data_IF_821607354571
#
_entry.id   IF_821607354571
#
_cell.length_a   1.000
_cell.length_b   1.000
_cell.length_c   1.000
_cell.angle_alpha   90.00
_cell.angle_beta   90.00
_cell.angle_gamma   90.00
#
_symmetry.space_group_name_H-M   'P 1'
#
loop_
_entity.id
_entity.type
_entity.pdbx_description
1 polymer ?
#
# COMPACT_ATOMS: atom_id res chain seq x y z
N UNK A 1 11.16 -10.69 2.70
CA UNK A 1 10.80 -10.03 3.67
C UNK A 1 11.58 -8.56 3.09
N UNK A 2 10.99 -7.46 3.20
CA UNK A 2 11.27 -5.83 3.48
C UNK A 2 11.73 -5.76 5.08
N UNK A 3 13.22 -5.18 4.88
CA UNK A 3 13.29 -3.73 6.52
C UNK A 3 12.49 -3.12 6.48
N UNK A 4 12.09 -2.84 7.65
CA UNK A 4 11.53 -1.33 8.03
C UNK A 4 12.76 -0.53 7.50
N UNK A 5 13.74 -0.86 6.83
CA UNK A 5 15.35 0.58 6.26
C UNK A 5 14.89 1.31 5.31
N UNK A 6 15.76 1.87 4.82
CA UNK A 6 15.87 3.17 4.17
C UNK A 6 15.99 2.63 2.37
N UNK A 7 16.37 1.31 2.66
CA UNK A 7 17.17 1.22 1.77
C UNK A 7 15.64 0.35 0.71
N UNK A 8 14.60 -0.74 1.33
CA UNK A 8 13.44 -0.86 1.33
C UNK A 8 12.70 0.02 0.90
N UNK A 9 12.37 1.04 1.47
CA UNK A 9 12.06 2.32 1.21
C UNK A 9 12.27 2.96 0.20
N UNK A 10 13.38 3.29 -0.60
CA UNK A 10 13.96 3.80 -1.55
C UNK A 10 13.39 2.95 -3.11
N UNK A 11 13.59 1.47 -2.88
CA UNK A 11 13.33 0.73 -3.65
C UNK A 11 11.69 0.88 -4.01
N UNK A 12 10.86 0.98 -3.01
CA UNK A 12 9.46 1.07 -3.15
C UNK A 12 8.94 2.83 -4.01
N UNK A 13 10.07 3.96 -3.89
CA UNK A 13 9.88 4.82 -4.14
C UNK A 13 10.69 5.06 -5.61
N UNK A 14 11.39 4.88 -6.02
CA UNK A 14 12.11 4.24 -7.30
C UNK A 14 10.56 3.69 -8.37
N UNK A 15 9.60 2.60 -8.30
CA UNK A 15 8.63 1.59 -8.84
C UNK A 15 7.68 2.94 -8.14
N UNK A 16 7.33 3.54 -7.95
CA UNK A 16 6.77 4.81 -7.84
C UNK A 16 7.01 6.15 -8.74
N UNK A 17 7.78 6.49 -8.49
CA UNK A 17 8.30 7.79 -9.29
C UNK A 17 8.10 7.36 -11.50
N UNK A 18 7.83 6.48 -11.65
CA UNK A 18 7.01 6.36 -12.73
C UNK A 18 5.08 6.61 -12.88
N UNK A 19 4.38 7.39 -12.29
CA UNK A 19 3.87 8.16 -11.66
C UNK A 19 4.01 9.74 -11.46
N UNK A 20 3.04 10.68 -12.18
CA UNK A 20 2.63 11.58 -11.25
C UNK A 20 2.54 11.70 -9.63
N UNK A 21 3.42 12.19 -8.68
CA UNK A 21 2.32 12.10 -7.29
C UNK A 21 2.53 13.55 -6.86
N UNK A 22 1.62 14.11 -6.50
CA UNK A 22 1.80 15.79 -6.14
C UNK A 22 2.17 15.83 -4.69
N UNK A 23 1.55 14.89 -4.20
CA UNK A 23 2.00 14.70 -2.20
C UNK A 23 2.02 13.67 -1.84
N UNK A 24 2.85 13.13 -0.66
CA UNK A 24 3.06 11.92 -0.12
C UNK A 24 3.29 12.25 1.28
N UNK A 25 2.21 11.53 2.09
CA UNK A 25 1.97 11.78 3.38
C UNK A 25 2.49 10.60 4.05
N UNK A 26 3.84 10.86 5.43
CA UNK A 26 3.65 9.68 6.09
C UNK A 26 3.47 9.83 7.99
N UNK A 27 4.29 8.72 8.20
CA UNK A 27 4.12 8.90 9.72
C UNK A 27 5.60 9.32 10.42
N UNK A 28 5.83 9.75 11.28
CA UNK A 28 7.08 10.45 11.62
C UNK A 28 8.44 9.66 12.00
N UNK A 29 8.51 8.60 11.40
CA UNK A 29 9.20 7.33 11.36
C UNK A 29 10.37 8.03 10.51
N UNK A 30 11.48 8.09 10.97
CA UNK A 30 12.79 9.15 10.71
C UNK A 30 13.27 8.72 8.95
N UNK A 31 13.11 7.14 8.77
CA UNK A 31 13.82 6.93 7.40
C UNK A 31 13.00 6.89 5.97
N UNK A 32 11.98 7.75 6.32
CA UNK A 32 10.92 8.34 5.10
C UNK A 32 11.77 9.95 4.68
N UNK A 33 12.09 10.22 5.53
CA UNK A 33 12.73 11.50 5.21
C UNK A 33 14.02 11.75 4.50
N UNK A 34 14.92 10.61 4.62
CA UNK A 34 16.10 9.68 3.92
C UNK A 34 16.15 9.90 2.82
N UNK A 35 14.89 9.23 1.75
CA UNK A 35 14.53 9.56 0.55
C UNK A 35 13.39 9.96 -0.45
N UNK A 36 12.33 10.81 0.46
CA UNK A 36 11.07 11.21 -0.01
C UNK A 36 12.25 12.68 -0.32
N UNK A 37 11.30 13.31 -1.31
CA UNK A 37 12.00 14.74 -1.51
C UNK A 37 10.84 15.67 -0.36
N UNK A 38 12.08 16.40 0.09
CA UNK A 38 10.86 17.83 1.37
C UNK A 38 9.94 18.43 0.82
N UNK A 39 10.00 18.49 -0.56
CA UNK A 39 9.39 19.64 -0.96
C UNK A 39 8.00 18.90 -1.78
N UNK A 40 7.53 17.33 -1.46
CA UNK A 40 6.34 17.19 -1.10
C UNK A 40 5.85 15.67 -0.07
N UNK A 41 6.61 16.30 0.66
CA UNK A 41 6.63 15.01 2.02
C UNK A 41 6.89 15.92 3.01
N UNK A 42 4.98 14.89 3.38
CA UNK A 42 4.03 16.00 4.58
C UNK A 42 4.30 14.97 5.79
N UNK A 43 4.95 14.86 6.82
CA UNK A 43 4.75 14.12 8.14
C UNK A 43 3.81 14.51 9.06
N UNK A 44 2.39 13.67 8.76
CA UNK A 44 1.03 14.01 9.59
C UNK A 44 0.95 12.43 10.37
N UNK A 45 0.08 12.89 11.78
CA UNK A 45 -0.57 11.81 11.94
C UNK A 45 -1.74 11.71 11.72
N UNK A 46 -2.53 12.98 10.94
CA UNK A 46 -3.76 12.76 10.90
C UNK A 46 -4.39 12.50 9.77
N UNK A 47 -3.15 12.35 8.27
CA UNK A 47 -3.42 11.89 7.79
C UNK A 47 -3.02 10.15 7.26
N UNK A 48 -2.64 9.37 8.43
CA UNK A 48 -2.39 8.07 8.60
C UNK A 48 -3.91 7.38 8.83
N UNK A 49 -5.27 8.27 9.09
CA UNK A 49 -6.22 7.69 9.04
C UNK A 49 -6.71 6.52 7.70
N UNK A 50 -6.06 7.48 6.40
CA UNK A 50 -7.06 7.02 5.36
C UNK A 50 -6.18 5.72 5.26
N UNK A 51 -5.15 5.31 5.68
CA UNK A 51 -4.22 4.10 5.09
C UNK A 51 -4.29 3.18 6.13
N UNK A 52 -4.61 3.49 6.91
CA UNK A 52 -5.61 2.37 8.23
C UNK A 52 -6.96 2.06 7.78
N UNK A 53 -7.84 2.90 7.10
CA UNK A 53 -8.92 2.40 6.23
C UNK A 53 -8.88 1.89 5.57
N UNK A 54 -8.03 1.75 4.34
CA UNK A 54 -7.42 0.68 3.59
C UNK A 54 -6.82 -0.38 4.09
N UNK A 55 -5.93 -0.26 5.27
CA UNK A 55 -5.52 -1.21 5.98
C UNK A 55 -6.51 -2.50 6.11
N UNK A 56 -7.35 -2.12 6.90
CA UNK A 56 -8.84 -2.85 7.57
C UNK A 56 -9.54 -3.09 6.74
N UNK A 57 -9.66 -2.66 5.08
CA UNK A 57 -10.64 -3.00 4.04
C UNK A 57 -9.96 -4.23 3.79
N UNK A 58 -8.49 -3.97 3.19
CA UNK A 58 -7.68 -4.88 2.66
C UNK A 58 -7.92 -6.54 3.49
N UNK A 59 -8.06 -6.50 5.06
CA UNK A 59 -7.82 -7.22 6.00
C UNK A 59 -9.47 -7.81 6.18
N UNK A 60 -10.10 -6.99 5.85
CA UNK A 60 -12.17 -7.66 5.66
C UNK A 60 -11.94 -8.39 4.63
N UNK A 61 -11.88 -8.21 3.59
CA UNK A 61 -11.99 -8.73 2.62
C UNK A 61 -11.39 -9.69 1.62
N UNK A 62 -10.46 -9.61 2.30
CA UNK A 62 -9.26 -10.60 2.17
C UNK A 62 -8.22 -11.30 3.15
N UNK A 63 -8.95 -12.37 4.17
CA UNK A 63 -8.65 -12.84 4.99
C UNK A 63 -7.21 -13.77 4.95
N UNK A 64 -6.89 -13.79 3.74
CA UNK A 64 -5.51 -14.16 3.47
C UNK A 64 -4.22 -13.25 3.95
N UNK A 65 -4.65 -11.67 3.89
CA UNK A 65 -3.52 -10.57 4.22
C UNK A 65 -3.88 -10.84 5.96
N UNK A 66 -4.59 -11.41 6.17
CA UNK A 66 -4.71 -11.63 7.81
C UNK A 66 -4.33 -12.78 8.37
N UNK A 67 -4.14 -13.81 7.89
CA UNK A 67 -4.44 -14.96 8.61
C UNK A 67 -3.30 -15.89 7.94
N UNK A 68 -1.88 -15.65 7.59
CA UNK A 68 -1.20 -16.52 6.79
C UNK A 68 -1.06 -18.02 7.30
N UNK A 69 -1.15 -18.53 8.66
CA UNK A 69 -0.94 -19.80 8.76
C UNK A 69 -2.64 -20.61 8.35
N UNK A 70 -3.65 -20.19 8.46
CA UNK A 70 -4.93 -20.82 7.75
C UNK A 70 -4.94 -20.38 6.33
N UNK A 71 -5.01 -19.54 6.11
CA UNK A 71 -5.06 -18.86 4.61
C UNK A 71 -4.10 -18.53 3.64
N UNK A 72 -3.01 -19.02 3.60
CA UNK A 72 -1.87 -18.83 2.63
C UNK A 72 -1.99 -19.04 1.26
N UNK A 73 -1.29 -18.27 0.34
CA UNK A 73 -1.58 -18.15 -1.11
C UNK A 73 -0.30 -19.06 -1.70
N UNK A 74 -0.18 -19.88 -2.25
CA UNK A 74 0.89 -20.58 -3.24
C UNK A 74 1.01 -19.76 -4.21
N UNK A 75 0.49 -18.96 -4.92
CA UNK A 75 1.03 -18.26 -5.84
C UNK A 75 1.29 -16.83 -5.28
N UNK A 76 2.07 -15.97 -5.88
CA UNK A 76 2.37 -14.46 -5.75
C UNK A 76 1.63 -13.80 -6.36
N UNK A 77 1.58 -13.99 -7.61
CA UNK A 77 0.63 -13.67 -8.86
C UNK A 77 -0.64 -13.68 -8.30
N UNK A 78 -1.50 -14.48 -8.05
CA UNK A 78 -3.01 -14.55 -7.25
C UNK A 78 -3.39 -13.46 -6.10
N UNK A 79 -2.05 -13.53 -5.21
CA UNK A 79 -1.99 -12.48 -4.07
C UNK A 79 -2.19 -11.26 -4.90
N UNK A 80 -1.38 -10.69 -5.65
CA UNK A 80 -1.20 -9.63 -6.48
C UNK A 80 -2.57 -9.32 -7.02
N UNK A 81 -3.30 -10.14 -7.95
CA UNK A 81 -4.47 -9.75 -8.08
C UNK A 81 -5.81 -9.84 -7.52
N UNK A 82 -5.90 -10.38 -6.70
CA UNK A 82 -7.02 -10.31 -5.45
C UNK A 82 -6.40 -9.41 -5.20
N UNK A 83 -5.88 -8.49 -4.90
CA UNK A 83 -5.60 -6.83 -4.72
C UNK A 83 -6.06 -5.99 -5.35
N UNK A 84 -5.36 -6.44 -6.81
CA UNK A 84 -6.23 -5.53 -7.69
C UNK A 84 -7.58 -5.24 -8.05
N UNK A 85 -7.46 -6.53 -8.22
CA UNK A 85 -9.85 -6.70 -8.15
C UNK A 85 -10.31 -5.89 -7.05
N UNK A 86 -9.88 -6.17 -6.11
CA UNK A 86 -10.56 -5.26 -5.28
C UNK A 86 -10.18 -3.85 -4.97
N UNK A 87 -9.28 -3.42 -5.77
CA UNK A 87 -9.18 -1.72 -6.05
C UNK A 87 -10.18 -1.30 -7.21
N UNK A 88 -10.01 -1.95 -8.14
CA UNK A 88 -10.63 -2.09 -9.21
C UNK A 88 -11.84 -1.89 -8.83
N UNK A 89 -13.15 -2.81 -8.08
CA UNK A 89 -13.82 -3.17 -8.04
C UNK A 89 -14.62 -2.11 -7.14
N UNK A 90 -13.64 -1.27 -6.03
CA UNK A 90 -13.85 -0.15 -5.24
C UNK A 90 -13.82 1.36 -6.20
N UNK A 91 -13.10 1.22 -7.45
CA UNK A 91 -12.78 2.29 -8.02
C UNK A 91 -13.71 2.53 -9.14
N UNK A 92 -15.26 1.04 -8.87
CA UNK A 92 -15.99 1.25 -9.98
C UNK A 92 -15.70 0.92 -11.34
N UNK A 93 -14.30 0.43 -11.44
CA UNK A 93 -13.82 0.46 -12.89
C UNK A 93 -14.22 -1.36 -13.15
N UNK A 94 -14.66 -2.22 -12.05
CA UNK A 94 -15.33 -3.32 -12.91
C UNK A 94 -17.12 -3.22 -13.32
N UNK A 95 -17.13 -3.11 -14.35
CA UNK A 95 -18.40 -3.81 -14.73
C UNK A 95 -18.53 -5.07 -14.40
N UNK A 96 -18.84 -5.32 -12.75
CA UNK A 96 -19.35 -6.63 -12.23
C UNK A 96 -21.08 -6.37 -12.49
N UNK A 97 -21.29 -7.16 -13.73
CA UNK A 97 -22.60 -7.56 -14.32
C UNK A 97 -23.58 -7.48 -13.29
N UNK A 98 -24.54 -6.84 -12.63
CA UNK A 98 -24.91 -6.68 -11.42
C UNK A 98 -26.47 -7.33 -12.09
#
# INVERSE_FOLDING_TARGET
FGSRGTETGQLIWEKLKQKEIGEVMTDHWKTYTEFLPESIHTQSKAETYTVEGYNGLLRHFLARLRRKTKCYTKSLGMRKDSVILLMKNRNKELAIIG
#
